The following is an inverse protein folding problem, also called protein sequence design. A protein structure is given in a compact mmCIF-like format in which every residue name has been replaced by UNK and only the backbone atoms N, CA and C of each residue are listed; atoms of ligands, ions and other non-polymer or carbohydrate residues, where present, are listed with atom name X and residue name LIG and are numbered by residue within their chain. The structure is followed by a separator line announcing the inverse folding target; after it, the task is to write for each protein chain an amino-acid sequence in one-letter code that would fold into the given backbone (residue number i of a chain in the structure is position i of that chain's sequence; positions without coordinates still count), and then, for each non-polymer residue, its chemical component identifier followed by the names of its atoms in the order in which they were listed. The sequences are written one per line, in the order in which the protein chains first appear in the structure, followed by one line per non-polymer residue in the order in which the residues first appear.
data_IF_584221601538
#
_entry.id   IF_584221601538
#
_cell.length_a   1.000
_cell.length_b   1.000
_cell.length_c   1.000
_cell.angle_alpha   90.00
_cell.angle_beta   90.00
_cell.angle_gamma   90.00
#
_symmetry.space_group_name_H-M   'P 1'
#
loop_
_entity.id
_entity.type
_entity.pdbx_description
1 polymer ?
#
# COMPACT_ATOMS: atom_id res chain seq x y z
N UNK A 1 -37.86 18.48 40.80
CA UNK A 1 -37.51 17.62 39.13
C UNK A 1 -38.94 16.69 39.25
N UNK A 2 -39.93 16.81 38.49
CA UNK A 2 -41.05 15.56 39.16
C UNK A 2 -41.13 14.51 37.90
N UNK A 3 -41.36 13.42 38.45
CA UNK A 3 -41.80 11.93 37.63
C UNK A 3 -42.02 11.86 36.38
N UNK A 4 -42.95 12.96 36.03
CA UNK A 4 -43.09 13.09 34.36
C UNK A 4 -41.66 13.38 34.08
N UNK A 5 -40.74 14.57 34.53
CA UNK A 5 -39.26 14.68 33.83
C UNK A 5 -38.42 13.27 33.51
N UNK A 6 -38.64 12.46 34.67
CA UNK A 6 -37.87 11.40 34.49
C UNK A 6 -38.39 10.76 33.79
N UNK A 7 -39.78 10.09 33.39
CA UNK A 7 -40.49 9.34 32.53
C UNK A 7 -40.06 10.01 30.96
N UNK A 8 -39.82 11.33 30.46
CA UNK A 8 -39.60 12.04 29.44
C UNK A 8 -38.41 11.27 28.86
N UNK A 9 -37.38 11.54 30.07
CA UNK A 9 -36.14 11.63 29.20
C UNK A 9 -35.77 9.70 29.08
N UNK A 10 -35.96 8.98 29.83
CA UNK A 10 -36.54 7.53 29.81
C UNK A 10 -37.14 7.35 28.89
N UNK A 11 -38.54 7.87 27.99
CA UNK A 11 -38.36 7.28 26.74
C UNK A 11 -37.30 8.26 25.43
N UNK A 12 -37.19 9.50 25.66
CA UNK A 12 -36.27 9.89 24.75
C UNK A 12 -34.95 9.16 24.72
N UNK A 13 -33.86 8.99 25.73
CA UNK A 13 -33.03 7.79 25.94
C UNK A 13 -33.50 6.68 25.20
N UNK A 14 -34.71 5.96 25.31
CA UNK A 14 -35.18 4.64 24.69
C UNK A 14 -35.16 5.10 22.74
N UNK A 15 -35.85 6.07 22.80
CA UNK A 15 -35.89 6.18 21.29
C UNK A 15 -34.27 6.42 20.49
N UNK A 16 -33.54 6.99 21.04
CA UNK A 16 -32.03 7.66 20.79
C UNK A 16 -31.24 6.11 21.02
N UNK A 17 -31.48 4.99 21.27
CA UNK A 17 -30.80 3.62 21.52
C UNK A 17 -31.62 2.81 20.37
N UNK A 18 -33.13 2.69 19.85
CA UNK A 18 -33.24 1.91 18.79
C UNK A 18 -33.10 3.01 17.60
N UNK A 19 -32.91 4.14 17.50
CA UNK A 19 -32.20 4.75 16.19
C UNK A 19 -30.96 4.11 16.06
N UNK A 20 -29.83 3.90 17.11
CA UNK A 20 -28.65 3.94 16.73
C UNK A 20 -28.63 2.49 16.51
N UNK A 21 -29.29 1.34 17.50
CA UNK A 21 -29.42 0.00 16.64
C UNK A 21 -30.12 -0.10 15.20
N UNK A 22 -31.05 0.66 14.83
CA UNK A 22 -31.67 0.52 13.39
C UNK A 22 -30.08 0.69 12.29
N UNK A 23 -29.16 2.04 12.92
CA UNK A 23 -28.25 2.71 12.36
C UNK A 23 -27.17 1.24 12.14
N UNK A 24 -26.79 0.86 13.73
CA UNK A 24 -25.90 -0.82 13.23
C UNK A 24 -26.09 -1.71 12.28
N UNK A 25 -27.53 -1.90 12.71
CA UNK A 25 -28.06 -2.87 11.20
C UNK A 25 -27.95 -2.47 10.03
N UNK A 26 -27.92 -1.21 9.52
CA UNK A 26 -27.18 -0.30 8.06
C UNK A 26 -26.30 -0.44 8.05
N UNK A 27 -24.86 -0.72 8.73
CA UNK A 27 -23.69 -0.84 8.52
C UNK A 27 -23.26 -2.04 8.92
N UNK A 28 -23.91 -3.32 9.21
CA UNK A 28 -23.56 -4.76 9.25
C UNK A 28 -23.72 -4.99 7.44
N UNK A 29 -25.21 -4.53 7.37
CA UNK A 29 -25.54 -4.51 5.98
C UNK A 29 -24.96 -4.12 4.80
N UNK A 30 -24.12 -3.04 4.59
CA UNK A 30 -23.15 -2.45 4.04
C UNK A 30 -21.89 -3.43 4.04
N UNK A 31 -21.73 -3.52 5.25
CA UNK A 31 -20.13 -4.35 5.10
C UNK A 31 -20.52 -5.92 4.41
N UNK A 32 -21.78 -6.39 4.71
CA UNK A 32 -21.55 -8.18 4.04
C UNK A 32 -21.86 -7.73 2.34
N UNK A 33 -22.73 -6.60 2.09
CA UNK A 33 -22.89 -6.62 0.62
C UNK A 33 -21.74 -5.77 0.13
N UNK A 34 -20.54 -4.95 0.87
CA UNK A 34 -19.83 -4.60 0.21
C UNK A 34 -18.64 -6.07 0.00
N UNK A 35 -18.54 -6.60 0.75
CA UNK A 35 -17.79 -8.09 1.20
C UNK A 35 -17.92 -8.89 0.00
N UNK A 36 -19.17 -9.34 -0.53
CA UNK A 36 -19.74 -9.53 -1.78
C UNK A 36 -19.54 -8.75 -3.16
N UNK A 37 -19.83 -8.23 -2.65
CA UNK A 37 -19.49 -7.10 -3.98
C UNK A 37 -17.77 -7.06 -4.21
N UNK A 38 -16.87 -7.29 -3.06
CA UNK A 38 -15.65 -7.23 -3.75
C UNK A 38 -14.95 -8.58 -3.91
N UNK A 39 -15.58 -9.55 -2.77
CA UNK A 39 -15.45 -11.12 -3.01
C UNK A 39 -15.74 -11.27 -4.83
N UNK A 40 -16.82 -11.24 -5.41
CA UNK A 40 -17.37 -11.19 -7.01
C UNK A 40 -16.32 -10.29 -7.44
N UNK A 41 -16.04 -9.04 -7.20
CA UNK A 41 -14.55 -8.82 -7.94
C UNK A 41 -13.52 -8.95 -7.96
N UNK A 42 -13.10 -9.85 -6.89
CA UNK A 42 -11.84 -10.78 -7.04
C UNK A 42 -11.84 -12.53 -7.74
N UNK A 43 -13.26 -12.64 -7.63
CA UNK A 43 -13.22 -14.02 -8.55
C UNK A 43 -13.61 -13.50 -10.29
N UNK A 44 -14.00 -13.00 -10.23
CA UNK A 44 -13.63 -11.78 -11.66
C UNK A 44 -12.15 -12.01 -12.02
N UNK A 45 -11.06 -10.80 -10.92
CA UNK A 45 -9.51 -11.27 -11.30
C UNK A 45 -9.15 -12.55 -11.70
N UNK A 46 -9.53 -13.57 -10.75
CA UNK A 46 -9.02 -14.77 -10.89
C UNK A 46 -9.56 -15.46 -12.20
N UNK A 47 -10.62 -15.56 -12.63
CA UNK A 47 -11.03 -16.02 -14.02
C UNK A 47 -10.35 -15.02 -15.05
N UNK A 48 -9.99 -13.88 -15.24
CA UNK A 48 -9.33 -13.34 -15.78
C UNK A 48 -7.81 -13.95 -15.95
N UNK A 49 -7.39 -13.93 -14.93
CA UNK A 49 -5.89 -14.33 -14.60
C UNK A 49 -5.73 -16.12 -15.11
N UNK A 50 -6.37 -16.72 -15.09
CA UNK A 50 -6.11 -18.37 -15.70
C UNK A 50 -6.75 -17.72 -17.01
N UNK A 51 -7.30 -17.09 -17.46
CA UNK A 51 -7.15 -16.90 -18.56
C UNK A 51 -6.67 -16.64 -19.68
N UNK A 52 -5.71 -15.55 -19.08
CA UNK A 52 -4.46 -14.85 -19.29
C UNK A 52 -3.35 -15.93 -19.50
N UNK A 53 -3.23 -16.80 -18.26
CA UNK A 53 -2.26 -17.99 -18.49
C UNK A 53 -2.53 -18.82 -19.45
N UNK A 54 -3.61 -19.20 -20.10
CA UNK A 54 -3.99 -19.92 -21.20
C UNK A 54 -3.46 -19.46 -22.16
N UNK A 55 -3.39 -17.91 -22.52
CA UNK A 55 -3.08 -17.34 -23.49
C UNK A 55 -1.18 -17.51 -23.24
N UNK A 56 -0.76 -17.38 -22.53
CA UNK A 56 0.47 -17.42 -22.00
C UNK A 56 1.06 -18.69 -22.63
N UNK A 57 0.62 -19.86 -21.83
CA UNK A 57 1.08 -20.97 -22.81
C UNK A 57 1.04 -21.44 -24.03
N UNK A 58 -0.36 -20.40 -24.97
CA UNK A 58 -0.07 -20.58 -26.11
C UNK A 58 0.90 -20.14 -26.56
N UNK A 59 1.69 -19.23 -26.55
CA UNK A 59 3.00 -18.53 -26.76
C UNK A 59 2.14 -17.30 -28.18
N UNK A 60 1.50 -17.16 -28.34
CA UNK A 60 0.46 -16.75 -29.37
C UNK A 60 1.18 -15.11 -29.59
N UNK A 61 1.37 -14.42 -28.40
CA UNK A 61 1.89 -13.05 -28.18
C UNK A 61 2.90 -13.17 -27.46
N UNK A 62 3.80 -12.70 -27.62
CA UNK A 62 5.60 -12.51 -27.31
C UNK A 62 5.42 -11.52 -26.36
N UNK A 63 4.70 -10.46 -25.84
CA UNK A 63 4.38 -9.99 -24.77
C UNK A 63 3.81 -10.45 -23.75
N UNK A 64 2.20 -11.34 -24.18
CA UNK A 64 1.81 -12.12 -23.04
C UNK A 64 2.71 -13.52 -22.21
N UNK A 65 3.50 -13.12 -21.16
CA UNK A 65 4.08 -14.16 -20.85
C UNK A 65 3.53 -15.10 -19.48
N UNK A 66 4.25 -16.08 -19.12
CA UNK A 66 3.96 -16.35 -17.42
C UNK A 66 4.25 -14.98 -16.50
N UNK A 67 5.54 -14.48 -16.88
CA UNK A 67 6.06 -13.41 -15.39
C UNK A 67 5.20 -12.15 -16.06
N UNK A 68 5.26 -11.61 -17.02
CA UNK A 68 4.02 -11.04 -17.61
C UNK A 68 2.83 -10.88 -16.63
N UNK A 69 2.06 -12.07 -16.53
CA UNK A 69 0.82 -12.34 -15.57
C UNK A 69 0.78 -12.32 -14.38
N UNK A 70 2.19 -13.03 -13.90
CA UNK A 70 2.56 -12.68 -12.53
C UNK A 70 2.84 -11.26 -11.80
N UNK A 71 3.51 -10.57 -12.62
CA UNK A 71 3.42 -8.81 -12.57
C UNK A 71 2.14 -8.30 -12.32
N UNK A 72 1.26 -8.94 -12.86
CA UNK A 72 -0.13 -8.01 -13.42
C UNK A 72 -0.95 -8.48 -11.97
N UNK A 73 -0.91 -9.84 -11.76
CA UNK A 73 -2.22 -9.96 -10.80
C UNK A 73 -1.30 -10.38 -9.16
N UNK A 74 0.01 -10.29 -8.95
CA UNK A 74 0.76 -10.68 -7.60
C UNK A 74 -0.01 -12.02 -7.26
N UNK A 75 -0.17 -12.10 -6.04
CA UNK A 75 -1.20 -13.00 -4.76
C UNK A 75 -2.50 -12.95 -5.35
N UNK A 76 -3.22 -12.00 -6.22
CA UNK A 76 -4.42 -11.78 -6.10
C UNK A 76 -5.48 -13.32 -5.69
N UNK A 77 -4.97 -14.32 -6.07
CA UNK A 77 -5.59 -16.10 -5.43
C UNK A 77 -5.53 -16.00 -4.03
N UNK A 78 -4.76 -15.73 -3.76
CA UNK A 78 -4.31 -15.67 -1.88
C UNK A 78 -5.55 -14.75 -1.06
N UNK A 79 -5.31 -13.61 -2.06
CA UNK A 79 -6.36 -12.98 -1.44
C UNK A 79 -8.00 -12.88 -1.85
N UNK A 80 -8.11 -13.57 -2.64
CA UNK A 80 -9.38 -13.92 -2.83
C UNK A 80 -9.68 -15.55 -2.15
N UNK A 81 -8.91 -16.14 -1.72
CA UNK A 81 -8.60 -17.44 -0.78
C UNK A 81 -9.38 -16.44 0.68
N UNK A 82 -8.21 -15.59 1.26
CA UNK A 82 -8.63 -15.13 2.86
C UNK A 82 -10.34 -14.30 2.76
N UNK A 83 -10.55 -13.42 1.73
CA UNK A 83 -11.43 -12.81 1.66
C UNK A 83 -12.71 -13.73 1.25
N UNK A 84 -13.00 -15.18 0.29
CA UNK A 84 -13.69 -16.15 0.76
C UNK A 84 -13.95 -16.78 2.22
N UNK A 85 -13.24 -17.20 2.82
CA UNK A 85 -13.30 -17.55 4.10
C UNK A 85 -13.48 -16.47 5.10
N UNK A 86 -13.61 -15.06 4.86
CA UNK A 86 -14.08 -14.13 5.53
C UNK A 86 -15.66 -13.75 5.61
N UNK A 87 -15.60 -13.75 4.01
CA UNK A 87 -17.07 -14.02 4.08
C UNK A 87 -17.79 -15.03 4.07
N UNK A 88 -17.49 -16.16 4.50
CA UNK A 88 -17.62 -17.36 4.90
C UNK A 88 -18.79 -17.26 6.55
N UNK A 89 -17.48 -16.87 6.98
CA UNK A 89 -17.67 -16.33 8.34
C UNK A 89 -18.62 -15.23 9.40
N UNK A 90 -18.27 -13.81 7.90
CA UNK A 90 -19.10 -13.08 8.04
C UNK A 90 -20.95 -13.53 7.64
N UNK A 91 -20.91 -14.01 6.83
CA UNK A 91 -22.59 -14.43 6.52
C UNK A 91 -22.88 -15.56 6.98
N UNK A 92 -22.55 -16.70 7.97
CA UNK A 92 -22.75 -17.48 8.95
C UNK A 92 -23.07 -17.24 10.31
N UNK A 93 -22.02 -15.44 11.17
CA UNK A 93 -22.84 -14.77 11.74
C UNK A 93 -24.11 -13.96 11.85
N UNK A 94 -24.02 -13.85 10.81
CA UNK A 94 -24.87 -12.22 9.98
C UNK A 94 -27.01 -13.02 9.52
N UNK A 95 -26.74 -14.26 10.27
CA UNK A 95 -27.89 -15.64 8.97
C UNK A 95 -28.74 -15.11 10.43
N UNK A 96 -30.18 -14.96 10.04
CA UNK A 96 -30.61 -15.12 8.24
C UNK A 96 -30.79 -13.66 8.02
N UNK A 97 -30.74 -12.48 8.77
CA UNK A 97 -30.12 -11.08 8.46
C UNK A 97 -29.57 -10.82 9.49
N UNK A 98 -28.89 -9.76 9.33
CA UNK A 98 -28.24 -8.83 10.39
C UNK A 98 -28.84 -8.36 10.84
N UNK A 99 -28.62 -8.80 12.70
CA UNK A 99 -29.36 -7.98 13.94
C UNK A 99 -28.21 -7.09 14.56
N UNK A 100 -29.13 -6.18 15.24
CA UNK A 100 -28.22 -5.15 16.10
C UNK A 100 -27.18 -5.87 17.03
N UNK A 101 -27.77 -7.52 17.41
CA UNK A 101 -26.68 -7.85 18.56
C UNK A 101 -25.83 -8.64 18.08
N UNK A 102 -25.38 -9.56 16.55
CA UNK A 102 -24.68 -9.94 16.69
C UNK A 102 -23.38 -9.13 16.86
N UNK A 103 -22.18 -10.04 16.24
CA UNK A 103 -21.01 -9.66 17.24
C UNK A 103 -19.69 -10.01 16.37
N UNK A 104 -19.36 -8.77 15.20
CA UNK A 104 -18.46 -9.12 13.74
C UNK A 104 -17.01 -8.80 14.32
N UNK A 105 -16.45 -8.42 15.15
CA UNK A 105 -15.84 -8.02 16.08
C UNK A 105 -14.54 -9.03 15.36
N UNK A 106 -15.05 -10.22 16.09
CA UNK A 106 -14.24 -11.40 16.87
C UNK A 106 -13.82 -11.76 15.01
N UNK A 107 -13.99 -11.89 13.76
CA UNK A 107 -14.32 -12.51 12.58
C UNK A 107 -13.06 -11.37 12.43
N UNK A 108 -12.71 -9.76 12.23
CA UNK A 108 -11.26 -9.26 12.05
C UNK A 108 -10.60 -9.61 13.10
N UNK A 109 -10.87 -10.13 13.86
CA UNK A 109 -9.66 -10.59 14.90
C UNK A 109 -8.97 -11.96 14.38
N UNK A 110 -10.23 -12.73 14.01
CA UNK A 110 -9.48 -14.17 13.78
C UNK A 110 -8.82 -14.18 12.11
N UNK A 111 -8.70 -13.18 11.27
CA UNK A 111 -8.16 -12.85 9.80
C UNK A 111 -6.49 -12.07 10.67
N UNK A 112 -6.88 -11.55 11.48
CA UNK A 112 -5.67 -10.74 12.09
C UNK A 112 -4.20 -10.61 10.93
N UNK A 113 -4.11 -12.07 11.38
CA UNK A 113 -2.47 -11.91 10.24
C UNK A 113 -2.90 -12.76 8.87
N UNK A 114 -3.60 -13.27 8.59
CA UNK A 114 -4.33 -13.53 6.93
C UNK A 114 -4.30 -12.42 6.28
N UNK A 115 -4.43 -11.29 6.90
CA UNK A 115 -4.55 -9.59 6.12
C UNK A 115 -3.17 -9.75 5.79
N UNK A 116 -2.03 -10.06 6.16
CA UNK A 116 -0.80 -9.81 5.70
C UNK A 116 -0.20 -10.04 4.44
N UNK A 117 -1.20 -10.84 3.67
CA UNK A 117 -1.16 -10.91 1.97
C UNK A 117 -1.33 -9.68 1.34
N UNK A 118 -1.83 -8.63 2.05
CA UNK A 118 -1.68 -7.14 1.21
C UNK A 118 -0.09 -6.27 1.35
N UNK A 119 0.83 -7.03 2.30
CA UNK A 119 1.93 -6.49 2.14
C UNK A 119 2.54 -6.86 0.43
N UNK A 120 2.34 -7.69 -0.51
CA UNK A 120 3.12 -8.58 -1.40
C UNK A 120 2.06 -7.74 -2.21
N UNK A 121 0.42 -7.83 -2.40
CA UNK A 121 0.05 -7.07 -3.38
C UNK A 121 0.36 -5.65 -3.35
N UNK A 122 0.07 -4.96 -2.26
CA UNK A 122 0.43 -3.54 -2.57
C UNK A 122 1.92 -3.06 -3.00
N UNK A 123 2.83 -3.82 -2.36
CA UNK A 123 4.43 -4.06 -2.98
C UNK A 123 4.51 -3.92 -4.77
N UNK A 124 3.95 -4.95 -4.97
CA UNK A 124 3.79 -5.19 -6.57
C UNK A 124 2.64 -4.20 -7.62
N UNK A 125 2.10 -3.81 -6.88
CA UNK A 125 0.93 -3.00 -7.42
C UNK A 125 1.53 -1.55 -8.37
N UNK A 126 2.51 -0.97 -8.02
CA UNK A 126 2.93 0.15 -9.12
C UNK A 126 3.57 -0.41 -10.05
N UNK A 127 4.51 -1.77 -9.91
CA UNK A 127 5.20 -2.73 -11.31
C UNK A 127 3.95 -3.39 -12.16
N UNK A 128 2.51 -3.51 -11.30
CA UNK A 128 1.78 -3.87 -12.39
C UNK A 128 0.59 -2.88 -12.88
N UNK A 129 0.68 -1.80 -12.41
CA UNK A 129 -0.14 -0.35 -13.18
C UNK A 129 1.04 0.27 -13.88
N UNK A 130 2.64 0.25 -14.48
CA UNK A 130 3.29 0.57 -14.89
C UNK A 130 3.58 -0.49 -15.96
N UNK A 131 3.65 -2.04 -15.68
CA UNK A 131 3.61 -3.12 -17.17
C UNK A 131 2.27 -2.84 -17.62
N UNK A 132 0.49 -2.52 -16.82
CA UNK A 132 -0.24 -2.60 -17.78
C UNK A 132 -0.34 -1.30 -18.47
N UNK A 133 0.13 -0.44 -18.43
CA UNK A 133 0.24 0.92 -19.30
C UNK A 133 1.07 0.62 -20.37
N UNK A 134 2.40 -0.05 -20.41
CA UNK A 134 3.14 -0.46 -21.27
C UNK A 134 2.56 -1.96 -22.33
N UNK A 135 1.51 -2.33 -21.76
CA UNK A 135 0.78 -3.50 -22.65
C UNK A 135 -0.32 -3.02 -23.16
N UNK A 136 -0.72 -1.42 -22.34
CA UNK A 136 -2.05 -0.74 -23.40
C UNK A 136 -1.03 -0.09 -24.75
N UNK A 137 -0.16 -0.44 -24.97
CA UNK A 137 0.46 0.49 -26.17
C UNK A 137 0.22 -0.55 -26.86
N UNK A 138 0.79 -2.02 -27.07
CA UNK A 138 -0.08 -2.72 -27.75
C UNK A 138 -0.94 -3.04 -28.22
N UNK A 139 -1.16 -2.76 -29.65
CA UNK A 139 -2.47 -2.62 -29.81
C UNK A 139 -3.60 -4.44 -29.96
N UNK A 140 -2.25 -5.47 -30.18
CA UNK A 140 -2.58 -6.83 -29.73
C UNK A 140 -3.48 -7.22 -28.44
N UNK A 141 -2.08 -6.78 -27.74
CA UNK A 141 -2.14 -7.17 -26.16
C UNK A 141 -3.43 -6.59 -25.88
N UNK A 142 -3.83 -5.35 -26.04
CA UNK A 142 -4.96 -4.57 -25.59
C UNK A 142 -6.27 -4.93 -26.16
N UNK A 143 -6.19 -5.77 -27.42
CA UNK A 143 -7.07 -6.26 -27.99
C UNK A 143 -7.50 -7.70 -27.24
N UNK A 144 -6.61 -8.40 -26.59
CA UNK A 144 -6.62 -9.22 -25.85
C UNK A 144 -7.37 -9.10 -24.60
N UNK A 145 -6.82 -8.30 -24.21
CA UNK A 145 -7.10 -7.80 -22.70
C UNK A 145 -8.61 -7.51 -22.45
N UNK A 146 -9.20 -6.66 -23.75
CA UNK A 146 -10.23 -6.64 -23.54
C UNK A 146 -11.64 -7.63 -24.04
N UNK A 147 -10.89 -8.46 -24.50
CA UNK A 147 -11.57 -9.79 -25.31
C UNK A 147 -11.57 -10.61 -23.60
N UNK A 148 -11.10 -10.60 -23.27
CA UNK A 148 -10.78 -11.60 -21.58
C UNK A 148 -11.67 -10.35 -20.56
N UNK A 149 -11.76 -9.24 -20.07
CA UNK A 149 -12.71 -8.91 -19.72
C UNK A 149 -14.55 -8.73 -20.18
N UNK A 150 -14.51 -9.22 -21.63
CA UNK A 150 -16.12 -9.16 -22.10
C UNK A 150 -16.50 -10.71 -21.80
N UNK A 151 -15.58 -11.41 -22.24
CA UNK A 151 -15.94 -13.28 -21.52
C UNK A 151 -15.40 -12.92 -20.66
N UNK A 152 -15.38 -12.66 -19.72
CA UNK A 152 -15.56 -12.54 -18.07
C UNK A 152 -16.77 -12.55 -17.61
N UNK A 153 -17.44 -11.88 -18.62
CA UNK A 153 -19.34 -11.54 -18.05
C UNK A 153 -19.37 -9.72 -17.81
N UNK A 154 -18.56 -9.27 -17.99
CA UNK A 154 -18.26 -7.67 -17.77
C UNK A 154 -18.72 -6.83 -19.17
N UNK A 155 -19.97 -6.86 -19.69
CA UNK A 155 -20.99 -6.43 -20.57
C UNK A 155 -20.87 -4.92 -20.94
N UNK A 156 -19.97 -4.43 -19.67
CA UNK A 156 -19.90 -2.64 -19.59
C UNK A 156 -18.44 -2.95 -18.94
N UNK A 157 -17.85 -2.35 -20.41
CA UNK A 157 -16.10 -1.98 -19.89
C UNK A 157 -16.11 -0.17 -19.62
N UNK A 158 -16.96 0.10 -19.02
CA UNK A 158 -17.07 1.41 -18.15
C UNK A 158 -15.72 1.36 -16.96
N UNK A 159 -15.44 0.13 -16.49
CA UNK A 159 -14.27 0.32 -15.58
C UNK A 159 -13.30 -0.35 -16.52
N UNK A 160 -12.01 -0.09 -16.63
CA UNK A 160 -10.63 -0.70 -17.41
C UNK A 160 -10.78 -1.84 -16.22
N UNK A 161 -9.10 -2.37 -16.57
CA UNK A 161 -8.83 -3.36 -15.85
C UNK A 161 -8.14 -2.79 -14.66
N UNK A 162 -7.40 -1.53 -14.81
CA UNK A 162 -6.65 -0.87 -14.09
C UNK A 162 -7.43 -1.04 -12.33
N UNK A 163 -8.87 -0.82 -12.88
CA UNK A 163 -9.89 -0.18 -11.96
C UNK A 163 -10.25 -1.47 -11.11
N UNK A 164 -10.30 -2.44 -11.61
CA UNK A 164 -10.26 -3.58 -10.91
C UNK A 164 -8.95 -4.13 -10.24
N UNK A 165 -7.84 -3.84 -10.57
CA UNK A 165 -6.20 -4.26 -9.80
C UNK A 165 -6.06 -3.40 -8.78
N UNK A 166 -7.26 -2.28 -8.60
CA UNK A 166 -6.76 -1.16 -7.43
C UNK A 166 -7.68 -1.75 -6.55
N UNK A 167 -8.60 -2.56 -6.94
CA UNK A 167 -9.66 -2.82 -5.79
C UNK A 167 -9.56 -3.48 -4.36
N UNK A 168 -8.04 -4.28 -4.09
CA UNK A 168 -7.78 -4.81 -3.39
C UNK A 168 -7.40 -3.46 -2.13
N UNK A 169 -6.58 -2.75 -2.29
CA UNK A 169 -5.85 -1.45 -1.98
C UNK A 169 -6.96 -0.71 -1.51
N UNK A 170 -7.91 -0.43 -2.14
CA UNK A 170 -9.34 0.22 -1.78
C UNK A 170 -10.12 -0.30 -0.58
N UNK A 171 -10.22 -1.71 -0.65
CA UNK A 171 -11.03 -2.58 0.31
C UNK A 171 -9.88 -2.24 1.61
N UNK A 172 -8.73 -2.71 1.75
CA UNK A 172 -8.30 -2.84 3.01
C UNK A 172 -8.23 -1.57 3.51
N UNK A 173 -8.23 -0.24 3.25
CA UNK A 173 -8.58 0.97 3.73
C UNK A 173 -9.86 1.13 4.03
N UNK A 174 -10.92 0.35 3.26
CA UNK A 174 -12.57 0.84 3.69
C UNK A 174 -12.59 0.31 4.97
N UNK A 175 -11.97 -0.93 5.45
CA UNK A 175 -12.29 -1.27 6.82
C UNK A 175 -12.40 -0.62 8.34
N UNK A 176 -11.19 0.06 8.15
CA UNK A 176 -10.84 1.25 9.55
C UNK A 176 -12.45 2.20 9.34
N UNK A 177 -12.49 2.18 8.51
CA UNK A 177 -14.10 3.49 7.85
C UNK A 177 -14.81 2.53 8.29
N UNK A 178 -15.61 1.51 7.90
CA UNK A 178 -17.10 0.40 8.49
C UNK A 178 -16.58 0.43 9.95
N UNK A 179 -15.67 0.00 10.86
CA UNK A 179 -15.48 -0.31 11.81
C UNK A 179 -15.51 0.47 12.56
N UNK A 180 -15.27 2.00 12.59
CA UNK A 180 -15.63 3.15 13.19
C UNK A 180 -16.67 3.31 13.17
N UNK A 181 -17.67 3.83 11.58
CA UNK A 181 -18.57 3.90 11.68
C UNK A 181 -19.75 2.74 12.68
N UNK A 182 -19.57 1.61 12.78
CA UNK A 182 -19.80 0.48 13.61
C UNK A 182 -20.03 0.75 15.00
N UNK A 183 -18.92 0.90 15.41
CA UNK A 183 -18.39 0.96 16.71
C UNK A 183 -19.16 2.40 17.39
N UNK A 184 -19.24 3.43 16.36
CA UNK A 184 -19.96 4.53 16.88
C UNK A 184 -21.58 4.05 17.12
N UNK A 185 -21.89 2.91 16.45
CA UNK A 185 -23.43 2.65 16.51
C UNK A 185 -23.68 1.48 17.40
N UNK A 186 -22.44 1.30 18.31
CA UNK A 186 -22.57 -0.14 19.31
C UNK A 186 -22.63 1.02 20.66
N UNK A 187 -23.66 0.95 21.49
CA UNK A 187 -23.18 1.18 22.79
C UNK A 187 -21.89 0.42 23.75
N UNK A 188 -21.52 0.96 24.64
CA UNK A 188 -20.24 0.69 25.12
C UNK A 188 -20.99 -0.47 26.15
N UNK A 189 -22.26 -0.59 26.35
CA UNK A 189 -22.47 -2.03 26.99
C UNK A 189 -23.19 -3.30 26.34
N UNK A 190 -22.74 -3.05 25.04
CA UNK A 190 -22.91 -4.30 23.96
C UNK A 190 -21.54 -5.29 23.97
N UNK A 191 -22.06 -6.39 24.33
CA UNK A 191 -20.78 -7.32 24.13
C UNK A 191 -19.62 -7.22 23.00
N UNK A 192 -20.27 -6.89 22.01
CA UNK A 192 -19.15 -6.67 20.32
C UNK A 192 -18.21 -5.22 20.83
N UNK A 193 -18.81 -4.26 21.64
CA UNK A 193 -18.12 -3.06 21.50
C UNK A 193 -16.31 -3.30 22.19
N UNK A 194 -15.50 -3.85 22.66
CA UNK A 194 -14.36 -4.19 23.02
C UNK A 194 -14.06 -4.70 21.61
N UNK A 195 -14.65 -5.68 21.22
CA UNK A 195 -14.02 -6.23 20.03
C UNK A 195 -14.08 -5.62 18.69
N UNK A 196 -14.71 -5.04 18.86
CA UNK A 196 -14.51 -3.87 18.03
C UNK A 196 -13.73 -2.70 17.41
N UNK A 197 -13.32 -2.63 18.98
CA UNK A 197 -12.51 -1.20 19.00
C UNK A 197 -10.77 -1.72 19.14
N UNK A 198 -10.94 -3.20 19.07
CA UNK A 198 -9.70 -4.08 18.91
C UNK A 198 -9.42 -4.04 17.24
N UNK A 199 -10.53 -4.51 16.59
CA UNK A 199 -10.42 -4.41 15.39
C UNK A 199 -10.30 -3.53 14.62
N UNK A 200 -10.83 -2.07 15.15
CA UNK A 200 -10.32 -0.89 14.34
C UNK A 200 -8.71 -0.89 14.55
N UNK A 201 -8.40 -0.63 15.88
CA UNK A 201 -6.87 -0.69 15.94
C UNK A 201 -5.90 -1.89 14.87
N UNK A 202 -6.48 -2.95 14.94
CA UNK A 202 -5.74 -3.84 14.08
C UNK A 202 -5.58 -3.77 12.45
N UNK A 203 -7.63 -3.10 12.08
CA UNK A 203 -7.24 -2.71 10.34
C UNK A 203 -6.69 -1.37 10.46
N UNK A 204 -6.33 -0.40 10.86
CA UNK A 204 -5.53 0.78 11.15
C UNK A 204 -4.37 0.34 11.44
N UNK A 205 -3.75 -0.31 11.89
CA UNK A 205 -2.32 -1.04 11.83
C UNK A 205 -1.93 -1.59 10.75
N UNK A 206 -2.98 -2.73 10.07
CA UNK A 206 -2.74 -3.01 8.79
C UNK A 206 -2.54 -2.13 7.57
N UNK A 207 -3.67 -0.74 7.66
CA UNK A 207 -3.16 0.13 6.84
C UNK A 207 -2.06 0.57 6.99
N UNK A 208 -1.49 0.61 7.99
CA UNK A 208 -0.35 1.72 8.13
C UNK A 208 0.81 0.69 8.09
N UNK A 209 0.61 -0.36 7.78
CA UNK A 209 1.78 -1.24 7.73
C UNK A 209 1.88 -1.29 6.02
N UNK A 210 0.76 -1.15 5.20
CA UNK A 210 1.09 -1.16 3.66
C UNK A 210 1.58 0.01 3.23
N UNK A 211 1.24 1.29 4.04
CA UNK A 211 1.48 2.39 3.47
C UNK A 211 3.05 2.67 3.71
N UNK A 212 3.68 2.12 4.89
CA UNK A 212 5.03 2.30 5.21
C UNK A 212 5.70 1.45 3.96
N UNK A 213 5.03 0.48 4.16
CA UNK A 213 5.85 -0.30 2.90
C UNK A 213 6.58 -0.01 1.23
N UNK A 214 5.44 0.95 1.20
CA UNK A 214 5.46 1.68 0.26
C UNK A 214 6.19 2.42 -0.05
N UNK A 215 6.52 3.50 1.16
CA UNK A 215 6.67 4.40 1.30
C UNK A 215 8.32 3.89 1.32
N UNK A 216 8.86 2.64 2.17
CA UNK A 216 9.85 2.87 2.21
C UNK A 216 10.53 1.75 0.69
N UNK A 217 9.49 1.49 -0.10
CA UNK A 217 10.24 1.12 -1.69
C UNK A 217 10.32 2.25 -2.29
N UNK A 218 9.59 3.17 -2.27
CA UNK A 218 9.90 4.61 -2.65
C UNK A 218 11.10 5.30 -2.41
N UNK A 219 11.55 5.42 -1.08
CA UNK A 219 12.81 5.77 -0.54
C UNK A 219 13.93 5.05 -0.79
N UNK A 220 14.00 3.81 -1.49
CA UNK A 220 15.02 2.70 -1.73
C UNK A 220 15.21 3.25 -3.41
N UNK A 221 14.38 3.36 -3.92
CA UNK A 221 14.52 3.94 -5.38
C UNK A 221 15.01 5.15 -5.49
N UNK A 222 14.28 5.72 -4.78
CA UNK A 222 15.30 7.65 -4.55
C UNK A 222 17.02 7.29 -4.34
N UNK A 223 17.13 6.42 -3.32
CA UNK A 223 18.77 6.33 -2.86
C UNK A 223 19.39 5.70 -4.63
N UNK A 224 18.72 4.80 -5.14
CA UNK A 224 19.13 4.18 -6.40
C UNK A 224 19.51 4.72 -7.07
N UNK A 225 18.36 5.69 -7.67
CA UNK A 225 18.45 7.08 -8.63
C UNK A 225 19.78 7.85 -8.42
N UNK A 226 19.12 8.14 -6.90
CA UNK A 226 20.72 8.85 -6.09
C UNK A 226 22.33 8.78 -6.52
N UNK A 227 22.86 7.23 -6.24
CA UNK A 227 24.03 6.71 -6.06
C UNK A 227 24.10 6.56 -8.28
N UNK A 228 23.05 6.42 -8.77
CA UNK A 228 23.06 6.51 -10.06
C UNK A 228 23.65 7.99 -10.52
N UNK A 229 24.02 8.85 -9.97
CA UNK A 229 23.79 10.33 -10.29
C UNK A 229 25.63 10.38 -9.96
N UNK A 230 25.94 9.29 -9.16
CA UNK A 230 27.59 9.61 -8.46
C UNK A 230 28.60 8.48 -9.63
N UNK A 231 29.42 9.22 -9.94
CA UNK A 231 30.87 8.23 -10.97
C UNK A 231 31.73 7.78 -9.64
N UNK A 232 32.31 6.72 -10.49
CA UNK A 232 33.39 6.60 -9.64
C UNK A 232 32.63 5.69 -8.11
N UNK A 233 31.33 5.13 -7.80
CA UNK A 233 30.87 4.58 -6.53
C UNK A 233 32.20 3.18 -5.88
N UNK A 234 32.47 3.17 -4.75
CA UNK A 234 32.87 2.51 -3.88
C UNK A 234 32.30 1.60 -2.80
N UNK A 235 32.26 0.72 -2.69
CA UNK A 235 31.69 -0.34 -1.57
C UNK A 235 30.37 -1.00 -2.43
N UNK A 236 29.70 -1.53 -0.82
CA UNK A 236 28.42 -1.61 -1.29
C UNK A 236 27.11 -0.84 -1.69
N UNK A 237 26.06 -1.28 -3.02
CA UNK A 237 25.00 -0.17 -3.14
C UNK A 237 24.58 0.13 -1.70
N UNK A 238 24.35 1.82 -1.79
CA UNK A 238 23.77 2.58 -0.88
C UNK A 238 22.46 1.73 -0.39
N UNK A 239 21.55 1.06 -1.00
CA UNK A 239 20.47 0.53 -0.31
C UNK A 239 20.58 -1.19 0.17
N UNK A 240 22.05 -1.70 -0.10
CA UNK A 240 22.01 -2.45 1.17
C UNK A 240 22.59 -2.40 1.98
N UNK A 241 22.59 -1.24 2.64
CA UNK A 241 23.12 -0.72 3.85
C UNK A 241 21.61 0.22 4.55
N UNK A 242 21.49 1.43 3.61
CA UNK A 242 20.83 2.85 4.49
C UNK A 242 19.29 2.70 3.46
N UNK A 243 18.31 3.25 4.16
CA UNK A 243 17.30 3.16 3.75
C UNK A 243 16.38 4.42 3.41
N UNK A 244 17.37 5.65 4.23
CA UNK A 244 16.78 7.41 4.25
C UNK A 244 18.04 7.91 3.99
N UNK A 245 17.95 8.80 2.77
CA UNK A 245 18.92 10.08 3.00
C UNK A 245 18.39 11.15 4.36
N UNK A 246 19.01 11.43 5.32
CA UNK A 246 18.71 12.63 6.25
C UNK A 246 18.78 13.50 5.90
N UNK A 247 20.31 13.96 5.32
CA UNK A 247 20.40 15.55 4.88
C UNK A 247 21.69 15.79 3.85
N UNK A 248 21.64 16.80 3.48
CA UNK A 248 22.88 16.75 2.34
C UNK A 248 22.99 18.30 2.68
N UNK A 249 24.14 18.75 2.31
CA UNK A 249 25.08 19.99 2.51
C UNK A 249 26.04 20.57 1.74
N UNK A 250 26.70 21.51 1.56
CA UNK A 250 28.14 21.47 0.94
C UNK A 250 29.36 22.60 2.09
N UNK A 251 30.10 21.50 2.39
CA UNK A 251 31.14 22.16 3.36
C UNK A 251 32.46 21.65 2.84
N UNK A 252 33.25 22.82 3.58
CA UNK A 252 35.08 22.67 3.33
C UNK A 252 35.50 21.58 4.47
N UNK A 253 35.86 20.32 3.53
CA UNK A 253 36.86 19.82 3.97
C UNK A 253 38.09 19.56 4.19
N UNK A 254 38.45 19.42 5.55
CA UNK A 254 40.00 20.09 5.39
C UNK A 254 40.80 18.42 5.96
N UNK A 255 41.89 17.82 4.95
CA UNK A 255 42.65 16.69 5.34
C UNK A 255 43.58 16.69 5.19
N UNK A 256 44.81 16.09 5.74
CA UNK A 256 46.18 16.48 5.79
C UNK A 256 46.87 18.48 5.16
N UNK A 257 46.18 19.11 6.24
CA UNK A 257 46.22 20.46 5.38
C UNK A 257 45.80 20.79 4.35
N UNK A 258 45.09 19.80 3.73
CA UNK A 258 44.26 20.55 2.37
C UNK A 258 42.90 20.56 2.70
N UNK A 259 42.81 22.20 2.47
CA UNK A 259 40.95 22.42 2.56
C UNK A 259 40.44 22.23 0.59
N UNK A 260 39.33 21.76 1.09
CA UNK A 260 38.68 21.27 -0.33
C UNK A 260 37.11 21.34 -0.20
N UNK A 261 36.27 21.95 -0.79
CA UNK A 261 35.00 22.45 -1.06
C UNK A 261 34.38 20.61 -1.49
N UNK A 262 33.32 20.38 -0.35
CA UNK A 262 32.65 19.09 -0.94
C UNK A 262 31.32 18.85 -0.28
N UNK A 263 30.34 18.41 -0.93
CA UNK A 263 29.16 17.94 -0.98
C UNK A 263 29.25 16.43 0.09
N UNK A 264 28.40 16.51 1.25
CA UNK A 264 28.08 15.81 2.20
C UNK A 264 26.90 15.36 1.82
N UNK A 265 26.56 13.96 2.18
CA UNK A 265 25.20 13.55 1.99
C UNK A 265 25.16 12.28 3.06
N UNK A 266 24.67 12.82 3.93
CA UNK A 266 23.75 11.71 5.87
C UNK A 266 22.87 10.75 5.34
N UNK A 267 23.09 9.81 5.43
CA UNK A 267 21.99 8.56 5.52
C UNK A 267 22.21 8.19 6.75
N UNK A 268 21.26 7.09 6.87
CA UNK A 268 20.94 6.19 8.22
C UNK A 268 21.94 5.83 8.93
N UNK A 269 23.20 5.43 7.80
CA UNK A 269 23.98 3.97 8.44
C UNK A 269 25.44 4.37 7.89
N UNK A 270 25.02 5.56 7.24
CA UNK A 270 26.49 5.85 6.36
C UNK A 270 26.54 7.42 5.90
N UNK A 271 27.71 8.03 6.04
CA UNK A 271 28.07 9.38 5.54
C UNK A 271 28.89 9.19 4.09
N UNK A 272 28.33 10.01 2.96
CA UNK A 272 28.90 9.86 1.72
C UNK A 272 29.31 11.33 1.32
N UNK A 273 30.87 11.37 1.07
CA UNK A 273 30.87 13.01 0.65
C UNK A 273 31.53 12.57 -0.61
N UNK A 274 31.44 13.74 -1.90
CA UNK A 274 31.21 13.75 -2.81
C UNK A 274 32.18 15.19 -3.99
N UNK A 275 32.76 15.14 -5.03
CA UNK A 275 32.67 16.29 -5.47
C UNK A 275 31.98 16.24 -6.38
N UNK A 276 31.58 18.07 -6.64
CA UNK A 276 30.63 18.47 -7.65
C UNK A 276 31.18 18.44 -9.01
N UNK A 277 30.74 17.93 -10.27
CA UNK A 277 30.89 18.00 -11.26
C UNK A 277 30.45 19.75 -11.77
N UNK A 278 31.39 20.06 -12.24
CA UNK A 278 31.24 21.98 -13.19
C UNK A 278 30.32 21.33 -14.47
N UNK A 279 29.08 21.04 -14.35
CA UNK A 279 28.62 21.07 -16.24
C UNK A 279 29.19 22.37 -16.87
N UNK A 280 29.87 21.77 -18.27
CA UNK A 280 30.17 22.89 -19.15
C UNK A 280 28.72 22.85 -20.00
N UNK A 281 27.72 23.61 -20.06
CA UNK A 281 27.02 23.40 -20.93
C UNK A 281 27.58 22.94 -22.64
N UNK A 282 27.58 21.87 -23.08
CA UNK A 282 26.90 21.32 -24.61
C UNK A 282 26.07 22.25 -24.75
N UNK A 283 25.60 22.74 -26.02
CA UNK A 283 24.58 22.60 -26.71
C UNK A 283 23.96 20.73 -26.95
N UNK A 284 23.48 20.32 -26.40
CA UNK A 284 22.98 19.05 -27.48
C UNK A 284 21.69 18.44 -26.98
N UNK A 285 20.62 18.04 -27.92
CA UNK A 285 19.46 17.62 -27.62
C UNK A 285 19.06 16.27 -27.16
N UNK A 286 19.80 15.78 -26.13
CA UNK A 286 20.05 14.27 -25.50
C UNK A 286 20.26 14.31 -24.26
N UNK A 287 19.15 15.05 -23.70
CA UNK A 287 18.98 15.40 -22.25
C UNK A 287 18.88 13.66 -21.51
N UNK A 288 19.81 12.87 -21.42
CA UNK A 288 19.87 11.23 -20.25
C UNK A 288 21.12 12.24 -19.31
N UNK A 289 20.79 12.69 -17.94
CA UNK A 289 21.29 13.37 -17.12
C UNK A 289 22.34 12.64 -17.05
N UNK A 290 23.65 12.69 -17.26
CA UNK A 290 24.83 12.05 -16.85
C UNK A 290 25.31 12.04 -15.23
N UNK A 291 26.05 11.53 -14.45
CA UNK A 291 26.68 11.64 -13.54
C UNK A 291 27.10 13.48 -12.93
N UNK A 292 25.99 13.83 -11.69
CA UNK A 292 26.32 15.02 -11.38
C UNK A 292 27.44 15.15 -10.35
N UNK A 293 27.76 13.74 -9.54
CA UNK A 293 29.00 14.27 -8.47
C UNK A 293 30.12 12.92 -9.02
N UNK A 294 31.08 13.17 -8.54
CA UNK A 294 32.21 12.16 -8.51
C UNK A 294 32.73 11.68 -6.95
N UNK A 295 32.26 10.54 -6.96
CA UNK A 295 32.94 10.35 -5.15
C UNK A 295 34.21 10.30 -4.95
N UNK A 296 34.45 10.63 -3.60
CA UNK A 296 35.61 10.81 -2.70
C UNK A 296 35.72 9.60 -1.32
N UNK A 297 34.41 9.65 -0.98
CA UNK A 297 34.39 8.79 0.43
C UNK A 297 33.22 8.27 0.96
N UNK A 298 33.41 7.29 1.93
CA UNK A 298 32.24 6.46 2.55
C UNK A 298 32.61 6.61 3.74
N UNK A 299 31.64 6.67 5.14
CA UNK A 299 32.08 6.48 6.55
C UNK A 299 31.22 5.45 6.98
N UNK A 300 31.07 4.82 7.71
CA UNK A 300 29.71 4.04 8.33
C UNK A 300 29.79 4.73 9.49
N UNK A 301 28.49 5.46 9.87
CA UNK A 301 28.31 5.92 11.28
C UNK A 301 28.18 5.32 12.34
N UNK A 302 28.32 4.18 12.81
CA UNK A 302 28.77 3.27 13.24
C UNK A 302 30.07 3.61 14.35
N UNK A 303 30.94 3.75 13.17
CA UNK A 303 32.55 3.78 13.69
C UNK A 303 32.81 5.83 13.56
N UNK A 304 31.80 6.15 12.85
CA UNK A 304 32.22 7.72 13.08
C UNK A 304 32.00 8.67 14.61
N UNK A 305 32.99 9.53 15.12
CA UNK A 305 32.83 10.33 16.16
C UNK A 305 32.97 11.69 15.41
N UNK A 306 32.19 12.24 16.22
CA UNK A 306 31.76 13.83 16.26
C UNK A 306 32.25 14.54 17.48
N UNK A 307 33.10 15.28 17.20
CA UNK A 307 33.97 16.29 18.33
C UNK A 307 33.30 17.69 17.20
N UNK A 308 33.21 18.92 18.57
CA UNK A 308 32.50 19.86 18.19
C UNK A 308 34.14 20.46 18.21
N UNK A 309 34.08 21.78 17.50
CA UNK A 309 35.52 22.65 17.61
C UNK A 309 35.22 24.32 18.20
N UNK A 310 35.64 24.93 18.69
CA UNK A 310 35.50 26.36 19.40
C UNK A 310 36.16 27.08 18.32
N UNK A 311 35.37 28.07 17.73
CA UNK A 311 35.82 29.10 16.43
C UNK A 311 37.03 29.98 17.47
N UNK A 312 38.29 29.67 16.03
CA UNK A 312 39.68 29.95 16.31
C UNK A 312 40.51 29.08 16.55
N UNK A 313 40.38 27.94 17.06
CA UNK A 313 41.09 26.72 17.12
C UNK A 313 41.79 26.05 15.63
#
# INVERSE_FOLDING_TARGET
MTEESRGEHRAESGKDLEKQLRLRVCVLNELIKTERDYVGTLEFLSVFLHRLNQYAETKLDKNITEETVKVLFSNIEEVLGVHRDFLSMVEELLQPEPHAHHEIGHCFLHFRSRFQIYDEYCGNHEKAQKLLLELNKIRSVRTCLLNCMLLGGRKNTEVPLEGYLVAPIQRICKYPLLLKELLKRTPKKHNDYGLLNESLQLMKAVCSSINEAKRQMEKLEILEEWQSHIEGWEGSNITDTCTEMLMQGILLKISAGNIQERIFFLFDKLLVYCKKKNRRLKNSKASTEGPRYLFRGRINTEVMEVENMDDGT
#
